data_IF_490239914164
#
_entry.id   IF_490239914164
#
_cell.length_a   1.000
_cell.length_b   1.000
_cell.length_c   1.000
_cell.angle_alpha   90.00
_cell.angle_beta   90.00
_cell.angle_gamma   90.00
#
_symmetry.space_group_name_H-M   'P 1'
#
loop_
_entity.id
_entity.type
_entity.pdbx_description
1 polymer ?
#
# COMPACT_ATOMS: atom_id res chain seq x y z
N UNK A 1 31.35 32.44 -20.03
CA UNK A 1 31.36 31.20 -18.68
C UNK A 1 29.88 31.63 -18.35
N UNK A 2 28.69 30.85 -18.99
CA UNK A 2 27.55 30.86 -18.90
C UNK A 2 27.17 30.20 -17.67
N UNK A 3 26.98 29.54 -16.29
CA UNK A 3 26.45 28.87 -15.85
C UNK A 3 24.53 28.25 -16.29
N UNK A 4 24.31 27.10 -16.57
CA UNK A 4 22.98 26.63 -17.49
C UNK A 4 21.94 25.98 -16.45
N UNK A 5 22.07 26.17 -15.00
CA UNK A 5 21.39 24.94 -14.31
C UNK A 5 20.35 26.67 -13.21
N UNK A 6 19.58 27.07 -13.68
CA UNK A 6 18.16 27.56 -13.38
C UNK A 6 17.51 26.71 -13.36
N UNK A 7 17.16 26.16 -11.73
CA UNK A 7 15.90 25.34 -11.28
C UNK A 7 14.92 26.12 -11.63
N UNK A 8 14.23 25.61 -12.59
CA UNK A 8 12.75 25.78 -12.81
C UNK A 8 11.90 25.65 -11.73
N UNK A 9 10.86 26.19 -11.03
CA UNK A 9 10.57 25.90 -9.87
C UNK A 9 9.04 24.90 -10.23
N UNK A 10 9.43 23.73 -11.05
CA UNK A 10 8.57 23.33 -11.51
C UNK A 10 6.88 22.75 -10.12
N UNK A 11 6.10 23.89 -9.78
CA UNK A 11 5.17 23.37 -8.49
C UNK A 11 4.53 22.21 -9.83
N UNK A 12 5.04 20.87 -9.85
CA UNK A 12 4.17 19.97 -10.15
C UNK A 12 2.30 19.91 -9.16
N UNK A 13 1.43 20.68 -9.34
CA UNK A 13 0.08 20.72 -8.50
C UNK A 13 -0.28 19.21 -8.58
N UNK A 14 0.20 18.51 -8.44
CA UNK A 14 -0.69 17.12 -8.12
C UNK A 14 -1.71 17.27 -7.39
N UNK A 15 -2.51 17.41 -8.15
CA UNK A 15 -4.06 17.20 -7.63
C UNK A 15 -4.43 15.88 -6.71
N UNK A 16 -4.78 16.15 -5.54
CA UNK A 16 -4.51 15.25 -4.29
C UNK A 16 -5.64 14.65 -4.26
N UNK A 17 -5.70 13.40 -4.78
CA UNK A 17 -6.83 12.55 -5.17
C UNK A 17 -6.23 10.80 -5.59
N UNK A 18 -6.27 9.86 -5.28
CA UNK A 18 -5.98 9.02 -5.79
C UNK A 18 -7.35 8.82 -6.88
N UNK A 19 -7.44 8.53 -8.17
CA UNK A 19 -8.70 8.07 -8.98
C UNK A 19 -8.33 6.83 -8.51
N UNK A 20 -9.55 6.31 -8.05
CA UNK A 20 -9.97 4.32 -8.03
C UNK A 20 -9.51 3.96 -9.07
N UNK A 21 -8.37 3.52 -9.24
CA UNK A 21 -8.21 2.38 -10.40
C UNK A 21 -9.37 1.31 -10.45
N UNK A 22 -10.32 1.66 -11.81
CA UNK A 22 -10.87 0.66 -12.23
C UNK A 22 -10.43 -0.65 -12.61
N UNK A 23 -10.65 -1.70 -11.62
CA UNK A 23 -9.69 -2.91 -12.19
C UNK A 23 -10.41 -3.80 -13.08
N UNK A 24 -9.57 -3.76 -14.52
CA UNK A 24 -9.90 -4.17 -16.17
C UNK A 24 -9.89 -5.75 -16.10
N UNK A 25 -8.76 -6.12 -15.52
CA UNK A 25 -8.51 -7.41 -16.01
C UNK A 25 -8.85 -8.70 -14.77
N UNK A 26 -8.69 -9.64 -15.18
CA UNK A 26 -9.07 -10.80 -14.38
C UNK A 26 -8.09 -11.08 -13.53
N UNK A 27 -7.98 -12.01 -12.47
CA UNK A 27 -6.55 -12.23 -11.65
C UNK A 27 -6.11 -10.52 -11.03
N UNK A 28 -6.65 -9.69 -11.10
CA UNK A 28 -5.91 -8.37 -10.62
C UNK A 28 -5.85 -8.01 -9.24
N UNK A 29 -4.74 -7.91 -8.35
CA UNK A 29 -5.24 -7.33 -7.18
C UNK A 29 -4.09 -5.87 -6.62
N UNK A 30 -4.56 -4.98 -6.33
CA UNK A 30 -4.06 -3.74 -6.36
C UNK A 30 -4.18 -3.40 -4.89
N UNK A 31 -3.58 -2.99 -3.79
CA UNK A 31 -3.20 -2.70 -2.53
C UNK A 31 -2.66 -1.28 -2.40
N UNK A 32 -3.16 -1.21 -1.48
CA UNK A 32 -2.56 0.48 -1.39
C UNK A 32 -2.37 0.85 0.39
N UNK A 33 -1.16 1.20 0.78
CA UNK A 33 -0.86 1.55 2.27
C UNK A 33 -1.56 2.12 3.21
N UNK A 34 -2.37 3.08 2.18
CA UNK A 34 -3.38 3.96 3.29
C UNK A 34 -4.69 4.25 2.37
N UNK A 35 -5.69 4.76 3.16
CA UNK A 35 -6.99 5.53 1.96
C UNK A 35 -6.50 6.69 0.75
N UNK A 36 -7.65 7.05 0.15
CA UNK A 36 -7.30 8.24 -0.96
C UNK A 36 -7.56 9.45 0.27
N UNK A 37 -6.31 10.45 0.00
CA UNK A 37 -6.58 11.55 0.78
C UNK A 37 -5.73 11.26 2.13
N UNK A 38 -5.01 10.38 2.21
CA UNK A 38 -4.18 9.92 3.71
C UNK A 38 -3.00 9.78 3.22
N UNK A 39 -1.97 10.13 4.19
CA UNK A 39 -0.18 10.15 3.50
C UNK A 39 -0.44 8.82 4.65
N UNK A 40 0.58 8.07 4.09
CA UNK A 40 1.36 7.22 4.92
C UNK A 40 2.05 7.62 6.04
N UNK A 41 2.38 7.36 7.61
CA UNK A 41 3.15 8.10 8.34
C UNK A 41 4.39 7.18 8.01
N UNK A 42 5.32 7.95 7.32
CA UNK A 42 6.47 7.80 7.26
C UNK A 42 7.60 7.66 8.69
N UNK A 43 7.88 6.32 9.42
CA UNK A 43 8.78 6.58 10.05
C UNK A 43 7.69 6.08 11.33
N UNK A 44 6.92 5.03 11.39
CA UNK A 44 5.92 4.47 11.87
C UNK A 44 6.59 2.79 12.15
N UNK A 45 6.95 2.71 10.99
CA UNK A 45 8.14 1.62 11.09
C UNK A 45 9.32 1.11 11.48
N UNK A 46 9.66 -0.25 11.89
CA UNK A 46 10.58 -0.17 12.13
C UNK A 46 11.91 -0.47 11.46
N UNK A 47 12.71 0.30 11.22
CA UNK A 47 13.98 0.30 10.27
C UNK A 47 13.41 0.73 8.78
N UNK A 48 13.51 0.58 7.86
CA UNK A 48 14.23 1.07 6.59
C UNK A 48 12.47 0.78 5.74
N UNK A 49 11.89 0.33 6.24
CA UNK A 49 10.13 -0.12 5.72
C UNK A 49 9.16 0.80 6.30
N UNK A 50 8.76 1.36 5.48
CA UNK A 50 7.55 1.81 6.08
C UNK A 50 6.11 1.07 6.66
N UNK A 51 5.36 1.41 7.63
CA UNK A 51 4.34 0.49 8.41
C UNK A 51 3.80 0.07 8.01
N UNK A 52 3.33 0.11 6.79
CA UNK A 52 2.72 -1.27 5.55
C UNK A 52 3.35 -2.19 5.37
N UNK A 53 4.51 -2.02 4.90
CA UNK A 53 5.40 -2.38 4.27
C UNK A 53 5.79 -4.07 5.27
N UNK A 54 6.30 -3.28 7.04
CA UNK A 54 7.11 -3.88 7.57
C UNK A 54 5.64 -5.06 8.00
N UNK A 55 4.48 -4.80 7.96
CA UNK A 55 3.14 -6.24 8.54
C UNK A 55 2.79 -6.78 7.25
N UNK A 56 2.95 -6.08 6.24
CA UNK A 56 2.52 -7.32 4.91
C UNK A 56 3.76 -8.15 4.78
N UNK A 57 5.01 -7.80 4.93
CA UNK A 57 5.95 -8.97 5.22
C UNK A 57 5.67 -9.92 6.02
N UNK A 58 5.62 -9.07 6.94
CA UNK A 58 5.44 -10.18 8.18
C UNK A 58 3.78 -11.14 7.74
N UNK A 59 2.68 -10.69 7.14
CA UNK A 59 1.44 -11.42 7.29
C UNK A 59 1.84 -12.57 5.60
N UNK A 60 2.38 -11.74 4.92
CA UNK A 60 2.66 -13.14 3.68
C UNK A 60 4.15 -14.10 3.90
N UNK A 61 4.48 -14.00 4.91
CA UNK A 61 5.56 -15.39 5.42
C UNK A 61 4.30 -16.42 6.16
N UNK A 62 3.19 -15.85 6.24
CA UNK A 62 2.41 -16.91 7.55
C UNK A 62 1.82 -17.85 6.43
N UNK A 63 2.24 -19.11 6.59
CA UNK A 63 1.54 -20.58 5.75
C UNK A 63 0.00 -20.32 5.70
N UNK A 64 -0.64 -21.14 4.52
CA UNK A 64 -1.73 -21.12 4.39
C UNK A 64 -3.25 -19.99 4.75
N UNK A 65 -2.21 -18.83 4.79
CA UNK A 65 -3.24 -17.75 4.64
C UNK A 65 -3.48 -17.35 2.99
N UNK A 66 -5.01 -17.25 2.53
CA UNK A 66 -5.32 -16.71 1.37
C UNK A 66 -4.81 -15.40 1.29
N UNK A 67 -4.74 -14.49 -0.04
CA UNK A 67 -3.91 -13.61 0.02
C UNK A 67 -5.11 -12.64 0.70
N UNK A 68 -6.49 -12.55 0.78
CA UNK A 68 -7.63 -11.45 1.44
C UNK A 68 -7.50 -11.66 2.77
N UNK A 69 -6.85 -12.85 3.15
CA UNK A 69 -6.77 -13.19 4.37
C UNK A 69 -5.33 -12.27 5.23
N UNK A 70 -4.43 -12.61 4.37
CA UNK A 70 -3.37 -11.21 4.64
C UNK A 70 -3.43 -10.18 4.41
N UNK A 71 -4.30 -9.46 3.32
CA UNK A 71 -4.42 -8.05 3.15
C UNK A 71 -5.75 -7.83 4.09
N UNK A 72 -6.35 -8.70 4.95
CA UNK A 72 -7.23 -8.34 6.05
C UNK A 72 -6.42 -8.08 7.43
N UNK A 73 -5.57 -9.28 7.58
CA UNK A 73 -4.74 -9.04 8.44
C UNK A 73 -3.69 -7.72 8.40
N UNK A 74 -3.27 -7.54 7.49
CA UNK A 74 -1.99 -6.23 7.15
C UNK A 74 -3.13 -5.10 7.32
N UNK A 75 -4.39 -4.71 7.17
CA UNK A 75 -5.09 -3.40 7.24
C UNK A 75 -5.55 -3.71 9.07
N UNK A 76 -5.71 -4.76 9.49
CA UNK A 76 -6.42 -4.82 10.94
C UNK A 76 -4.86 -4.02 11.92
N UNK A 77 -3.34 -4.87 11.45
CA UNK A 77 -2.10 -4.71 12.68
C UNK A 77 -2.09 -3.13 12.02
N UNK A 78 -1.76 -2.67 11.20
CA UNK A 78 -1.53 -1.40 10.30
C UNK A 78 -2.23 -0.24 11.19
N UNK A 79 -3.97 -0.68 11.23
CA UNK A 79 -4.43 0.31 11.90
C UNK A 79 -4.50 0.86 13.14
N UNK A 80 -4.39 -1.09 13.92
CA UNK A 80 -3.79 -0.59 15.47
C UNK A 80 -2.79 -0.29 15.56
N UNK A 81 -1.82 -0.46 15.12
CA UNK A 81 -0.55 0.07 15.12
C UNK A 81 -0.01 1.56 14.84
N UNK A 82 -0.85 2.27 14.15
CA UNK A 82 -0.98 3.53 13.71
C UNK A 82 -2.20 4.76 14.51
N UNK A 83 -2.85 4.02 15.45
CA UNK A 83 -3.75 4.72 15.51
C UNK A 83 -5.45 4.75 14.77
N UNK A 84 -5.51 4.06 14.28
CA UNK A 84 -6.13 4.75 13.06
C UNK A 84 -6.04 5.16 11.94
N UNK A 85 -4.83 6.33 12.11
CA UNK A 85 -4.63 7.04 10.82
C UNK A 85 -4.04 6.73 9.34
N UNK A 86 -3.81 5.31 9.35
CA UNK A 86 -3.27 4.36 8.51
C UNK A 86 -4.21 3.50 8.59
N UNK A 87 -5.49 3.62 7.27
CA UNK A 87 -6.36 2.25 6.87
C UNK A 87 -5.72 1.65 5.55
N UNK A 88 -5.00 0.92 5.29
CA UNK A 88 -4.87 0.14 4.21
C UNK A 88 -6.23 -0.34 3.52
N UNK A 89 -6.05 -0.68 2.32
CA UNK A 89 -7.28 -0.52 1.48
C UNK A 89 -6.80 -1.16 0.10
N UNK A 90 -7.80 -2.35 -0.26
CA UNK A 90 -7.34 -3.24 -1.30
C UNK A 90 -8.25 -3.16 -2.71
N UNK A 91 -8.18 -3.15 -4.12
CA UNK A 91 -9.05 -3.96 -4.53
C UNK A 91 -8.88 -5.18 -5.82
N UNK A 92 -9.72 -5.69 -5.68
CA UNK A 92 -8.91 -7.17 -6.28
C UNK A 92 -10.47 -7.94 -7.23
N UNK A 93 -9.57 -8.76 -8.29
CA UNK A 93 -10.81 -9.45 -9.29
C UNK A 93 -10.16 -10.66 -9.41
N UNK A 94 -10.12 -11.65 -7.96
CA UNK A 94 -9.81 -12.78 -8.08
C UNK A 94 -10.70 -13.94 -8.37
N UNK A 95 -10.62 -14.78 -9.21
CA UNK A 95 -11.77 -16.01 -9.10
C UNK A 95 -11.29 -17.22 -8.67
N UNK A 96 -10.10 -16.94 -8.08
CA UNK A 96 -9.22 -18.39 -7.18
C UNK A 96 -9.19 -18.06 -6.14
N UNK A 97 -8.59 -19.42 -5.13
CA UNK A 97 -7.42 -18.92 -4.18
C UNK A 97 -6.22 -18.79 -4.23
N UNK A 98 -5.52 -17.98 -3.78
CA UNK A 98 -3.46 -17.83 -3.38
C UNK A 98 -3.59 -18.06 -2.32
N UNK A 99 -2.17 -18.38 -2.21
CA UNK A 99 -1.34 -18.50 -1.08
C UNK A 99 -0.11 -18.24 -1.13
N UNK A 100 0.68 -17.05 -0.78
CA UNK A 100 2.06 -16.83 -0.71
C UNK A 100 3.36 -18.40 -0.69
N UNK A 101 2.53 -19.16 0.45
CA UNK A 101 3.62 -20.52 1.01
C UNK A 101 2.63 -21.34 0.54
N UNK A 102 1.33 -21.32 -0.47
CA UNK A 102 1.24 -22.91 -0.57
C UNK A 102 -0.51 -22.92 0.42
N UNK A 103 -1.37 -23.46 -0.69
CA UNK A 103 -2.45 -23.69 0.68
C UNK A 103 -2.29 -25.30 0.74
#
# INVERSE_FOLDING_TARGET
MHEPFRAENFSRSLRRGLARTQIQADGMLIAYATGPNKTASDGLGSGNNGLYTQYLIQAIQTPGLKIEEVFKRVRQTVKTASSGEQVPWYNASLSGDFCFGGC
#
